data_IF_134606549558
#
_entry.id   IF_134606549558
#
_cell.length_a   1.000
_cell.length_b   1.000
_cell.length_c   1.000
_cell.angle_alpha   90.00
_cell.angle_beta   90.00
_cell.angle_gamma   90.00
#
_symmetry.space_group_name_H-M   'P 1'
#
loop_
_entity.id
_entity.type
_entity.pdbx_description
1 polymer ?
#
# COMPACT_ATOMS: atom_id res chain seq x y z
N UNK A 1 -15.17 -12.78 -3.99
CA UNK A 1 -14.04 -12.32 -3.05
C UNK A 1 -14.45 -10.67 -3.00
N UNK A 2 -13.97 -9.92 -1.63
CA UNK A 2 -14.63 -8.61 -1.99
C UNK A 2 -13.04 -8.10 -0.85
N UNK A 3 -13.64 -6.84 -1.28
CA UNK A 3 -12.65 -5.77 -0.74
C UNK A 3 -11.92 -5.58 0.92
N UNK A 4 -12.83 -6.10 1.61
CA UNK A 4 -11.77 -6.99 2.72
C UNK A 4 -10.77 -7.41 2.61
N UNK A 5 -10.76 -8.75 0.92
CA UNK A 5 -9.48 -9.70 1.60
C UNK A 5 -8.27 -9.07 0.67
N UNK A 6 -8.41 -7.84 -0.15
CA UNK A 6 -7.66 -6.81 -1.12
C UNK A 6 -6.69 -6.18 0.09
N UNK A 7 -7.84 -5.27 1.05
CA UNK A 7 -7.20 -4.57 2.38
C UNK A 7 -6.55 -5.84 3.48
N UNK A 8 -6.86 -6.90 3.33
CA UNK A 8 -5.68 -7.35 4.31
C UNK A 8 -4.39 -7.68 3.63
N UNK A 9 -4.81 -8.48 2.54
CA UNK A 9 -3.50 -8.75 1.36
C UNK A 9 -2.43 -7.28 1.78
N UNK A 10 -3.09 -6.16 1.55
CA UNK A 10 -2.03 -4.96 1.05
C UNK A 10 -1.65 -4.72 2.48
N UNK A 11 -2.63 -5.00 3.68
CA UNK A 11 -2.11 -4.58 5.12
C UNK A 11 -0.67 -5.56 5.63
N UNK A 12 -0.58 -6.87 5.06
CA UNK A 12 0.16 -7.87 5.09
C UNK A 12 1.49 -7.37 4.44
N UNK A 13 1.54 -6.59 3.42
CA UNK A 13 2.82 -6.52 2.47
C UNK A 13 3.28 -5.69 3.11
N UNK A 14 2.24 -4.73 3.73
CA UNK A 14 2.97 -2.83 3.91
C UNK A 14 3.66 -3.27 5.27
N UNK A 15 2.74 -4.44 6.20
CA UNK A 15 3.78 -4.75 7.45
C UNK A 15 4.91 -5.47 7.21
N UNK A 16 5.42 -6.42 5.77
CA UNK A 16 6.43 -7.21 5.63
C UNK A 16 7.08 -6.15 5.33
N UNK A 17 7.10 -4.61 4.21
CA UNK A 17 8.00 -4.22 4.01
C UNK A 17 8.75 -3.28 5.01
N UNK A 18 7.93 -2.84 5.60
CA UNK A 18 8.18 -1.99 7.09
C UNK A 18 9.43 -2.81 7.55
N UNK A 19 8.85 -4.33 8.20
CA UNK A 19 9.75 -4.74 8.83
C UNK A 19 10.69 -5.13 7.93
N UNK A 20 10.91 -5.29 6.86
CA UNK A 20 12.25 -5.34 5.85
C UNK A 20 12.97 -4.13 6.82
N UNK A 21 12.34 -2.71 5.89
CA UNK A 21 13.24 -1.67 6.09
C UNK A 21 13.87 -1.28 8.00
N UNK A 22 13.09 -1.56 8.78
CA UNK A 22 13.35 -1.59 10.09
C UNK A 22 14.51 -2.75 10.39
N UNK A 23 14.55 -3.88 9.89
CA UNK A 23 15.90 -4.43 10.10
C UNK A 23 16.75 -3.93 9.29
N UNK A 24 16.52 -2.87 8.07
CA UNK A 24 18.11 -2.53 7.62
C UNK A 24 18.75 -1.46 8.18
N UNK A 25 17.94 -0.89 8.92
CA UNK A 25 17.95 0.95 10.33
C UNK A 25 19.30 -0.01 10.84
N UNK A 26 18.87 -1.22 11.49
CA UNK A 26 19.72 -1.54 12.49
C UNK A 26 19.80 -0.36 13.68
N UNK A 27 20.38 -0.21 14.54
CA UNK A 27 20.15 0.93 15.66
C UNK A 27 20.72 2.29 15.20
N UNK A 28 20.89 2.68 13.98
CA UNK A 28 21.31 3.68 13.38
C UNK A 28 19.80 4.58 12.87
N UNK A 29 19.88 6.18 13.50
CA UNK A 29 18.77 6.32 13.17
C UNK A 29 18.93 7.10 12.11
N UNK A 30 17.64 6.45 11.26
CA UNK A 30 17.82 6.74 9.31
C UNK A 30 16.96 8.08 9.95
N UNK A 31 17.59 9.44 9.64
CA UNK A 31 16.23 10.09 9.97
C UNK A 31 15.78 10.67 8.44
N UNK A 32 16.73 11.03 7.22
CA UNK A 32 16.94 11.63 5.92
C UNK A 32 15.78 10.87 4.74
N UNK A 33 15.08 11.05 4.10
CA UNK A 33 14.27 10.81 3.00
C UNK A 33 14.94 11.49 1.99
N UNK A 34 15.99 9.82 0.89
CA UNK A 34 17.08 10.82 0.17
C UNK A 34 16.52 10.16 -1.44
N UNK A 35 16.99 10.30 -2.22
CA UNK A 35 16.58 9.98 -3.35
C UNK A 35 17.34 7.98 -3.99
N UNK A 36 16.60 7.35 -4.51
CA UNK A 36 16.54 6.04 -4.48
C UNK A 36 17.98 6.18 -5.58
N UNK A 37 18.89 5.07 -5.05
CA UNK A 37 20.63 4.33 -5.71
C UNK A 37 20.39 3.56 -6.17
N UNK A 38 21.25 3.36 -7.35
CA UNK A 38 21.43 1.93 -7.64
C UNK A 38 22.50 1.20 -7.02
N UNK A 39 22.14 0.12 -6.81
CA UNK A 39 23.24 -1.07 -6.28
C UNK A 39 23.50 -1.62 -7.70
N UNK A 40 24.68 -1.67 -7.77
CA UNK A 40 25.15 -2.19 -8.89
C UNK A 40 26.16 -3.65 -8.83
N UNK A 41 25.20 -4.42 -8.95
CA UNK A 41 26.09 -6.05 -9.16
C UNK A 41 26.08 -6.40 -10.72
N UNK A 42 27.33 -7.00 -10.69
CA UNK A 42 27.06 -7.68 -12.00
C UNK A 42 25.90 -8.74 -12.78
N UNK A 43 25.20 -8.03 -13.52
CA UNK A 43 23.82 -9.26 -13.80
C UNK A 43 22.31 -9.09 -12.70
N UNK A 44 22.66 -8.29 -11.72
CA UNK A 44 21.50 -7.67 -10.87
C UNK A 44 21.35 -6.32 -10.94
N UNK A 45 20.44 -5.09 -11.67
CA UNK A 45 19.98 -4.09 -11.15
C UNK A 45 19.12 -4.21 -9.81
N UNK A 46 20.00 -3.82 -8.78
CA UNK A 46 19.11 -3.09 -7.86
C UNK A 46 18.64 -1.91 -7.38
N UNK A 47 17.31 -1.50 -6.94
CA UNK A 47 17.41 0.03 -6.89
C UNK A 47 17.42 -0.28 -4.90
N UNK A 48 18.22 0.71 -4.51
CA UNK A 48 18.31 0.43 -2.95
C UNK A 48 17.66 2.01 -2.56
N UNK A 49 16.53 2.10 -1.68
CA UNK A 49 15.74 3.33 -0.90
C UNK A 49 16.65 3.40 0.45
N UNK A 50 16.66 4.71 0.48
CA UNK A 50 16.59 5.31 1.96
C UNK A 50 15.57 4.57 3.24
N UNK A 51 16.25 3.74 4.08
CA UNK A 51 15.20 3.22 5.07
C UNK A 51 14.08 4.28 5.10
N UNK A 52 14.57 5.56 6.18
CA UNK A 52 13.42 6.78 6.04
C UNK A 52 12.31 6.28 5.23
N UNK A 53 13.12 6.70 3.78
CA UNK A 53 11.58 6.79 2.86
C UNK A 53 10.80 5.40 2.15
N UNK A 54 11.34 4.19 3.13
CA UNK A 54 10.53 2.85 2.78
C UNK A 54 9.46 2.96 3.63
N UNK A 55 10.00 3.32 5.25
CA UNK A 55 8.96 3.30 6.08
C UNK A 55 8.17 4.80 5.76
N UNK A 56 8.38 5.72 5.16
CA UNK A 56 7.42 6.62 4.88
C UNK A 56 6.62 6.35 3.77
N UNK A 57 7.27 5.75 2.85
CA UNK A 57 5.91 5.08 1.81
C UNK A 57 5.23 4.14 2.40
N UNK A 58 5.10 3.44 3.72
CA UNK A 58 4.49 1.94 4.45
C UNK A 58 3.75 2.86 5.01
N UNK A 59 3.93 4.32 5.52
CA UNK A 59 2.97 5.05 5.83
C UNK A 59 2.14 5.83 5.35
N UNK A 60 2.45 6.21 3.81
CA UNK A 60 1.47 6.91 3.05
C UNK A 60 0.10 5.54 2.48
N UNK A 61 0.84 4.35 2.55
CA UNK A 61 -0.09 3.56 1.82
C UNK A 61 -1.05 3.03 2.74
N UNK A 62 -0.86 2.96 4.05
CA UNK A 62 -1.58 2.94 5.24
C UNK A 62 -2.70 4.03 5.50
N UNK A 63 -2.22 4.99 4.86
CA UNK A 63 -3.09 6.07 5.54
C UNK A 63 -4.11 6.07 4.19
N UNK A 64 -4.08 5.37 2.95
CA UNK A 64 -4.87 5.04 1.75
C UNK A 64 -5.62 4.06 2.20
N UNK A 65 -5.59 3.02 2.67
CA UNK A 65 -6.29 2.12 2.75
C UNK A 65 -7.00 1.84 4.19
N UNK A 66 -6.50 2.93 5.08
CA UNK A 66 -7.68 3.56 6.18
C UNK A 66 -8.75 4.68 6.09
N UNK A 67 -7.88 5.56 4.87
CA UNK A 67 -9.47 6.09 4.42
C UNK A 67 -10.63 5.22 3.31
N UNK A 68 -10.28 4.32 2.83
CA UNK A 68 -10.87 3.16 2.20
C UNK A 68 -11.53 3.16 3.39
N UNK A 69 -10.85 2.07 4.51
CA UNK A 69 -11.95 1.60 5.74
C UNK A 69 -12.94 2.64 6.34
N UNK A 70 -12.63 4.02 5.96
CA UNK A 70 -13.34 4.84 7.02
C UNK A 70 -14.38 4.81 6.01
N UNK A 71 -14.45 5.27 4.94
CA UNK A 71 -15.70 5.42 4.10
C UNK A 71 -16.60 4.37 3.78
N UNK A 72 -15.68 2.87 3.84
CA UNK A 72 -16.52 1.95 3.20
C UNK A 72 -17.27 2.05 4.56
N UNK A 73 -16.85 2.12 5.64
CA UNK A 73 -17.79 2.00 7.07
C UNK A 73 -19.38 2.40 7.01
N UNK A 74 -19.26 3.68 6.53
CA UNK A 74 -20.54 4.69 6.51
C UNK A 74 -21.08 4.42 5.64
N UNK A 75 -21.03 4.10 4.23
CA UNK A 75 -21.56 4.65 3.15
C UNK A 75 -23.01 3.91 3.12
N UNK A 76 -23.23 2.92 3.80
CA UNK A 76 -24.88 2.37 3.99
C UNK A 76 -25.78 3.67 5.21
N UNK A 77 -25.08 4.20 5.61
CA UNK A 77 -25.28 5.30 6.98
C UNK A 77 -26.27 6.65 6.23
N UNK A 78 -25.83 6.86 4.83
CA UNK A 78 -26.29 7.34 3.94
C UNK A 78 -27.38 7.11 3.15
N UNK A 79 -28.39 7.99 2.54
CA UNK A 79 -29.01 7.72 1.52
C UNK A 79 -29.49 8.59 0.37
N UNK A 80 -29.91 8.69 -0.79
CA UNK A 80 -30.02 9.32 -1.75
C UNK A 80 -29.10 9.79 -2.16
N UNK A 81 -28.73 11.05 -2.91
CA UNK A 81 -27.68 11.66 -3.58
C UNK A 81 -26.52 11.61 -2.85
N UNK A 82 -26.28 11.73 -1.22
CA UNK A 82 -25.25 11.47 -0.62
C UNK A 82 -24.54 9.99 -0.52
N UNK A 83 -25.21 9.15 -0.35
CA UNK A 83 -25.06 8.16 -0.83
C UNK A 83 -24.32 7.57 -2.19
N UNK A 84 -25.09 8.17 -2.79
CA UNK A 84 -24.19 8.31 -4.39
C UNK A 84 -22.99 8.69 -4.58
N UNK A 85 -22.77 9.82 -4.05
CA UNK A 85 -21.65 10.19 -3.87
C UNK A 85 -20.41 9.66 -3.14
N UNK A 86 -20.67 9.39 -1.95
CA UNK A 86 -19.79 8.46 -1.29
C UNK A 86 -19.48 7.30 -2.16
N UNK A 87 -20.38 6.88 -3.36
CA UNK A 87 -19.99 5.22 -3.30
C UNK A 87 -19.20 5.30 -4.69
N UNK A 88 -18.86 6.83 -5.15
CA UNK A 88 -17.88 7.26 -6.38
C UNK A 88 -16.95 7.63 -5.45
N UNK A 89 -17.15 7.82 -3.93
CA UNK A 89 -15.56 8.04 -3.72
C UNK A 89 -15.04 7.15 -2.88
N UNK A 90 -15.75 5.74 -2.74
CA UNK A 90 -15.53 4.31 -2.31
C UNK A 90 -14.52 3.69 -3.51
N UNK A 91 -15.42 3.96 -4.72
CA UNK A 91 -14.73 2.90 -6.22
C UNK A 91 -13.67 3.86 -6.40
N UNK A 92 -13.30 5.01 -6.34
CA UNK A 92 -11.77 5.43 -6.84
C UNK A 92 -10.71 5.60 -5.45
N UNK A 93 -11.43 4.52 -4.12
CA UNK A 93 -10.07 4.25 -3.07
C UNK A 93 -10.52 3.09 -3.59
N UNK A 94 -11.05 2.27 -4.08
CA UNK A 94 -10.73 0.36 -4.58
C UNK A 94 -10.10 0.54 -5.68
N UNK A 95 -10.05 1.67 -6.47
CA UNK A 95 -9.28 1.37 -7.83
C UNK A 95 -7.66 2.03 -7.45
N UNK A 96 -7.05 2.74 -5.97
CA UNK A 96 -6.38 3.32 -5.59
C UNK A 96 -5.73 1.56 -4.95
N UNK A 97 -6.49 0.99 -4.68
CA UNK A 97 -6.25 -0.08 -3.48
C UNK A 97 -5.89 -1.13 -4.59
N UNK A 98 -5.97 -1.52 -5.72
CA UNK A 98 -5.34 -2.35 -7.00
C UNK A 98 -4.65 -2.00 -7.38
N UNK A 99 -4.76 -0.50 -7.53
CA UNK A 99 -3.25 -0.29 -7.74
C UNK A 99 -1.54 -0.11 -7.31
N UNK A 100 -2.54 -0.11 -5.97
CA UNK A 100 -1.07 -0.58 -4.66
C UNK A 100 -0.58 -1.97 -4.33
N UNK A 101 -1.78 -2.79 -5.11
CA UNK A 101 -1.09 -4.35 -5.38
C UNK A 101 -0.56 -4.66 -6.12
N UNK A 102 -0.34 -3.68 -7.21
CA UNK A 102 0.25 -3.45 -8.61
C UNK A 102 2.10 -4.99 -7.92
N UNK A 103 2.65 -3.62 -7.08
CA UNK A 103 4.08 -4.28 -6.80
C UNK A 103 3.87 -5.77 -6.68
N UNK A 104 2.82 -6.46 -5.43
CA UNK A 104 2.83 -7.45 -5.53
C UNK A 104 1.83 -8.84 -6.20
N UNK A 105 1.87 -8.58 -7.78
CA UNK A 105 0.89 -9.13 -8.76
C UNK A 105 2.08 -10.84 -8.68
N UNK A 106 2.83 -11.10 -8.37
CA UNK A 106 3.89 -12.08 -8.67
C UNK A 106 3.99 -12.61 -7.21
N UNK A 107 2.85 -12.46 -6.25
CA UNK A 107 2.89 -13.00 -4.63
C UNK A 107 2.20 -14.04 -5.07
N UNK A 108 2.14 -15.10 -4.14
CA UNK A 108 1.63 -16.23 -4.40
C UNK A 108 0.26 -15.88 -3.77
N UNK A 109 0.01 -15.11 -2.99
CA UNK A 109 -1.47 -15.17 -2.35
C UNK A 109 -2.11 -13.37 -3.42
N UNK A 110 -1.68 -13.46 -3.96
CA UNK A 110 -1.86 -12.33 -4.66
C UNK A 110 -3.18 -13.04 -5.72
N UNK A 111 -3.86 -12.35 -6.31
CA UNK A 111 -5.43 -12.38 -7.16
C UNK A 111 -5.36 -11.95 -8.26
N UNK A 112 -5.67 -12.36 -9.56
CA UNK A 112 -5.90 -11.67 -10.60
C UNK A 112 -7.16 -10.62 -10.85
N UNK A 113 -7.97 -10.82 -10.15
CA UNK A 113 -8.97 -10.33 -9.82
C UNK A 113 -8.85 -8.83 -9.17
N UNK A 114 -7.48 -8.80 -8.80
CA UNK A 114 -6.85 -7.62 -7.97
C UNK A 114 -6.55 -6.57 -9.09
N UNK A 115 -5.82 -6.98 -10.23
CA UNK A 115 -5.52 -6.51 -11.40
C UNK A 115 -6.23 -5.53 -11.43
N UNK A 116 -5.96 -3.83 -11.99
CA UNK A 116 -6.37 -3.22 -12.67
C UNK A 116 -7.10 -3.43 -14.16
#
# INVERSE_FOLDING_TARGET
MGPVDLVEFLLARIAEDEQTARRAAGDSPTTATAPLRVATEPGRGEVVAPVARVLAECEAKRIVVEQYRAVARVVDSYGGLEQLAIMFVVDALEGALTALALPYAYHPDYREEWRP
#
